data_IF_710110151290
#
_entry.id   IF_710110151290
#
_cell.length_a   1.000
_cell.length_b   1.000
_cell.length_c   1.000
_cell.angle_alpha   90.00
_cell.angle_beta   90.00
_cell.angle_gamma   90.00
#
_symmetry.space_group_name_H-M   'P 1'
#
loop_
_entity.id
_entity.type
_entity.pdbx_description
1 polymer ?
#
# COMPACT_ATOMS: atom_id res chain seq x y z
N UNK A 1 -5.35 -0.80 11.04
CA UNK A 1 -4.21 -0.08 10.96
C UNK A 1 -3.02 -0.96 9.41
N UNK A 2 -2.77 -2.24 10.13
CA UNK A 2 -2.01 -2.80 9.57
C UNK A 2 -2.06 -3.94 8.61
N UNK A 3 -3.33 -3.68 7.97
CA UNK A 3 -3.85 -4.84 6.80
C UNK A 3 -4.09 -3.79 5.74
N UNK A 4 -5.01 -2.55 6.21
CA UNK A 4 -5.16 -1.36 4.90
C UNK A 4 -3.60 -0.59 4.61
N UNK A 5 -3.47 0.27 5.94
CA UNK A 5 -2.57 1.42 5.73
C UNK A 5 -1.42 1.21 5.26
N UNK A 6 -0.58 -0.25 5.95
CA UNK A 6 0.68 -0.44 6.28
C UNK A 6 1.20 -1.64 5.37
N UNK A 7 -0.38 -2.47 4.30
CA UNK A 7 -0.20 -3.33 4.15
C UNK A 7 -0.98 -3.51 2.99
N UNK A 8 -1.99 -3.50 2.37
CA UNK A 8 -2.40 -3.24 1.01
C UNK A 8 -2.15 -2.12 -0.26
N UNK A 9 -2.65 -1.15 0.98
CA UNK A 9 -2.19 0.19 0.81
C UNK A 9 -0.95 0.71 -0.23
N UNK A 10 0.32 -0.08 0.54
CA UNK A 10 1.46 -0.19 -0.53
C UNK A 10 1.64 -0.37 -1.59
N UNK A 11 0.87 -1.88 -2.15
CA UNK A 11 0.82 -2.16 -3.45
C UNK A 11 -0.25 -1.12 -3.68
N UNK A 12 -1.17 -1.65 -3.46
CA UNK A 12 -2.08 -0.93 -4.47
C UNK A 12 -1.60 0.75 -5.20
N UNK A 13 -0.94 1.74 -4.04
CA UNK A 13 -0.23 3.50 -4.32
C UNK A 13 0.69 2.69 -5.03
N UNK A 14 1.63 1.55 -4.70
CA UNK A 14 3.01 1.45 -5.86
C UNK A 14 2.66 0.80 -7.13
N UNK A 15 1.98 0.29 -7.65
CA UNK A 15 1.59 -0.39 -8.93
C UNK A 15 0.51 0.38 -9.31
N UNK A 16 0.09 1.46 -8.87
CA UNK A 16 -1.29 2.39 -9.88
C UNK A 16 0.23 3.73 -10.54
N UNK A 17 1.20 3.98 -8.82
CA UNK A 17 2.11 5.03 -9.22
C UNK A 17 3.01 4.30 -10.60
N UNK A 18 3.40 3.53 -10.30
CA UNK A 18 3.91 2.86 -11.48
C UNK A 18 3.58 2.74 -12.86
N UNK A 19 2.61 2.27 -13.05
CA UNK A 19 1.31 2.37 -14.54
C UNK A 19 1.74 3.60 -14.59
N UNK A 20 1.23 4.64 -14.15
CA UNK A 20 1.28 6.21 -14.16
C UNK A 20 2.32 6.71 -15.02
N UNK A 21 3.54 6.07 -14.20
CA UNK A 21 4.30 6.54 -14.73
C UNK A 21 5.65 5.75 -16.19
N UNK A 22 5.19 4.96 -16.09
CA UNK A 22 5.09 4.26 -17.22
C UNK A 22 4.41 4.75 -18.37
N UNK A 23 3.01 5.16 -18.17
CA UNK A 23 2.27 6.21 -19.36
C UNK A 23 2.89 7.59 -19.14
N UNK A 24 3.99 7.76 -18.50
CA UNK A 24 4.14 9.30 -19.22
C UNK A 24 3.60 10.48 -18.38
N UNK A 25 2.95 10.03 -17.35
CA UNK A 25 1.64 10.78 -16.50
C UNK A 25 2.98 11.96 -16.02
N UNK A 26 3.51 11.74 -15.67
CA UNK A 26 4.85 12.58 -14.99
C UNK A 26 6.10 13.40 -15.91
N UNK A 27 6.26 12.79 -16.94
CA UNK A 27 7.32 12.56 -17.62
C UNK A 27 7.72 11.74 -18.86
N UNK A 28 8.97 11.74 -19.66
CA UNK A 28 8.83 10.82 -20.90
C UNK A 28 9.19 9.88 -20.01
N UNK A 29 9.46 8.62 -20.69
CA UNK A 29 10.15 7.32 -20.54
C UNK A 29 11.85 6.82 -20.17
N UNK A 30 12.45 8.17 -21.48
CA UNK A 30 13.61 8.95 -21.45
C UNK A 30 14.55 9.21 -20.38
N UNK A 31 13.16 10.17 -19.38
CA UNK A 31 13.59 10.62 -18.23
C UNK A 31 13.50 9.36 -17.17
N UNK A 32 14.99 9.50 -16.22
CA UNK A 32 15.11 9.23 -14.75
C UNK A 32 13.90 9.05 -13.88
N UNK A 33 13.35 7.85 -13.09
CA UNK A 33 12.70 7.67 -12.56
C UNK A 33 12.68 8.31 -11.52
N UNK A 34 14.13 9.00 -11.04
CA UNK A 34 13.90 10.10 -9.77
C UNK A 34 13.07 11.43 -10.23
N UNK A 35 13.37 11.54 -11.29
CA UNK A 35 12.69 13.11 -12.39
C UNK A 35 11.39 13.11 -12.14
N UNK A 36 10.80 11.82 -13.24
CA UNK A 36 9.25 11.57 -12.66
C UNK A 36 8.36 11.54 -11.38
N UNK A 37 9.04 10.90 -10.72
CA UNK A 37 8.93 10.61 -8.92
C UNK A 37 8.97 12.19 -8.54
N UNK A 38 9.64 13.24 -8.84
CA UNK A 38 9.98 14.26 -8.59
C UNK A 38 8.78 15.18 -8.78
N UNK A 39 8.33 14.83 -10.17
CA UNK A 39 7.14 15.86 -10.87
C UNK A 39 5.88 14.65 -10.07
N UNK A 40 5.91 14.09 -9.93
CA UNK A 40 4.61 13.02 -9.59
C UNK A 40 4.49 13.73 -7.57
N UNK A 41 5.46 14.49 -7.18
CA UNK A 41 5.29 14.56 -6.06
C UNK A 41 5.01 15.98 -5.61
N UNK A 42 5.14 16.68 -6.96
CA UNK A 42 4.81 18.28 -6.92
C UNK A 42 3.62 18.38 -7.41
N UNK A 43 3.01 17.44 -8.24
CA UNK A 43 1.13 17.06 -8.41
C UNK A 43 0.69 16.65 -7.46
N UNK A 44 1.12 15.91 -6.43
CA UNK A 44 0.60 15.30 -5.26
C UNK A 44 0.37 16.94 -4.19
N UNK A 45 1.38 17.03 -4.37
CA UNK A 45 1.87 18.53 -3.01
C UNK A 45 0.41 19.35 -3.92
N UNK A 46 0.47 20.25 -5.31
CA UNK A 46 -0.63 20.93 -5.63
C UNK A 46 -1.81 20.65 -5.30
N UNK A 47 -2.23 18.78 -5.43
CA UNK A 47 -3.20 18.36 -5.08
C UNK A 47 -3.64 18.45 -3.48
N UNK A 48 -2.61 18.41 -2.85
CA UNK A 48 -3.21 18.42 -1.31
C UNK A 48 -3.45 19.76 -0.41
N UNK A 49 -2.99 20.97 -1.55
CA UNK A 49 -3.16 21.75 -1.06
C UNK A 49 -4.51 22.98 -2.15
N UNK A 50 -4.66 22.97 -2.97
CA UNK A 50 -6.16 22.59 -3.52
C UNK A 50 -7.39 21.98 -2.76
N UNK A 51 -7.02 21.02 -1.99
CA UNK A 51 -8.15 20.04 -1.22
C UNK A 51 -7.97 20.38 0.27
N UNK A 52 -6.86 21.08 0.83
CA UNK A 52 -6.97 22.10 1.96
C UNK A 52 -6.72 20.34 2.99
N UNK A 53 -5.72 19.74 2.26
CA UNK A 53 -5.14 18.47 3.09
C UNK A 53 -3.98 18.33 3.89
N UNK A 54 -3.78 18.56 5.50
CA UNK A 54 -2.40 18.56 6.16
C UNK A 54 -1.92 17.27 5.30
N UNK A 55 -0.44 17.14 4.81
CA UNK A 55 0.46 15.63 5.01
C UNK A 55 1.33 16.31 4.53
N UNK A 56 2.26 14.77 5.47
CA UNK A 56 3.68 15.08 5.89
C UNK A 56 4.50 14.19 4.95
N UNK A 57 3.93 13.47 3.73
CA UNK A 57 4.58 12.76 2.81
C UNK A 57 5.61 13.23 2.46
N UNK A 58 6.88 12.45 2.49
CA UNK A 58 8.21 13.26 1.76
C UNK A 58 8.33 12.79 0.06
N UNK A 59 9.48 14.04 -0.19
CA UNK A 59 9.28 13.54 -2.46
C UNK A 59 9.28 12.16 -2.08
N UNK A 60 8.48 11.97 -3.14
CA UNK A 60 8.97 10.08 -3.69
C UNK A 60 10.38 9.78 -3.99
N UNK A 61 11.02 8.86 -4.38
CA UNK A 61 12.07 8.74 -4.46
C UNK A 61 11.88 6.63 -4.58
N UNK A 62 12.83 6.62 -5.92
CA UNK A 62 12.87 5.46 -5.92
C UNK A 62 12.83 3.98 -4.88
N UNK A 63 13.65 4.28 -4.01
CA UNK A 63 13.64 3.50 -2.70
C UNK A 63 12.62 3.14 -2.24
N UNK A 64 11.16 3.95 -2.39
CA UNK A 64 10.45 3.99 -1.58
C UNK A 64 9.65 3.18 -2.62
N UNK A 65 9.56 3.32 -3.86
CA UNK A 65 8.43 2.11 -4.98
C UNK A 65 9.30 1.39 -4.80
N UNK A 66 10.56 0.82 -5.23
CA UNK A 66 11.12 -0.32 -5.45
C UNK A 66 11.64 -0.56 -4.62
N UNK A 67 11.23 -2.37 -4.18
CA UNK A 67 11.92 -3.04 -2.95
C UNK A 67 13.04 -3.79 -3.53
N UNK A 68 13.84 -4.26 -2.64
CA UNK A 68 15.12 -4.90 -2.80
C UNK A 68 14.87 -6.23 -3.95
N UNK A 69 13.77 -6.74 -3.41
CA UNK A 69 13.33 -7.95 -4.34
C UNK A 69 12.14 -7.58 -5.69
N UNK A 70 12.70 -6.69 -6.26
CA UNK A 70 11.67 -6.20 -7.57
C UNK A 70 10.14 -6.30 -7.11
N UNK A 71 9.95 -6.38 -6.27
CA UNK A 71 8.27 -5.55 -5.66
C UNK A 71 8.08 -4.20 -5.59
N UNK A 72 6.56 -3.82 -6.76
CA UNK A 72 6.57 -2.63 -6.91
C UNK A 72 5.64 -1.66 -5.34
N UNK A 73 6.01 -1.48 -4.60
CA UNK A 73 5.29 -0.77 -3.22
C UNK A 73 5.54 0.35 -2.97
N UNK A 74 4.47 1.18 -2.54
CA UNK A 74 4.87 2.40 -2.32
C UNK A 74 5.24 2.65 -0.68
N UNK A 75 6.15 2.48 -0.09
CA UNK A 75 5.96 2.47 1.13
C UNK A 75 5.89 3.93 1.73
N UNK A 76 5.09 4.28 2.47
CA UNK A 76 4.66 5.23 3.09
C UNK A 76 4.28 5.31 5.12
N UNK A 77 3.99 6.28 5.24
CA UNK A 77 3.42 6.60 6.80
C UNK A 77 1.91 5.95 6.64
N UNK A 78 1.47 5.28 7.53
CA UNK A 78 -0.52 5.08 7.60
C UNK A 78 -0.82 6.04 6.74
N UNK A 79 -1.05 7.36 7.92
CA UNK A 79 -1.89 8.10 7.70
C UNK A 79 -1.67 8.84 5.98
N UNK A 80 -0.39 9.26 5.70
CA UNK A 80 -0.31 9.43 4.61
C UNK A 80 -0.29 8.65 3.03
N UNK A 81 -0.53 7.16 3.58
CA UNK A 81 -0.52 5.99 2.54
C UNK A 81 -1.73 6.47 2.20
N UNK A 82 -2.84 6.72 2.72
CA UNK A 82 -4.46 6.97 2.91
C UNK A 82 -4.70 8.25 1.76
N UNK A 83 -3.87 9.32 2.01
CA UNK A 83 -3.70 10.16 1.66
C UNK A 83 -3.23 10.59 -0.09
N UNK A 84 -1.72 9.64 0.27
CA UNK A 84 -1.67 9.45 -1.65
C UNK A 84 -2.33 8.44 -2.20
N UNK A 85 -3.21 7.56 -1.62
CA UNK A 85 -4.38 6.61 -2.12
C UNK A 85 -5.55 7.34 -3.07
N UNK A 86 -5.57 8.10 -1.93
CA UNK A 86 -6.67 9.11 -2.49
C UNK A 86 -6.58 9.91 -3.83
N UNK A 87 -5.14 10.50 -3.74
CA UNK A 87 -5.08 11.49 -4.74
C UNK A 87 -4.63 10.42 -6.18
N UNK A 88 -4.34 9.19 -6.00
CA UNK A 88 -4.11 8.64 -7.08
C UNK A 88 -5.05 7.82 -7.78
N UNK A 89 -6.10 7.70 -6.64
CA UNK A 89 -7.83 7.17 -7.33
C UNK A 89 -7.90 8.25 -8.08
N UNK A 90 -7.80 9.33 -7.83
CA UNK A 90 -8.35 10.54 -8.79
C UNK A 90 -7.69 10.42 -9.99
N UNK A 91 -6.19 10.97 -9.87
CA UNK A 91 -5.48 11.04 -10.75
C UNK A 91 -5.69 9.42 -12.18
N UNK A 92 -5.83 8.30 -11.58
CA UNK A 92 -6.32 7.24 -12.51
C UNK A 92 -7.57 7.29 -12.88
N UNK A 93 -8.30 8.20 -12.27
CA UNK A 93 -9.69 7.70 -12.88
C UNK A 93 -9.78 8.59 -13.89
N UNK A 94 -9.29 10.08 -13.89
CA UNK A 94 -8.97 10.91 -15.05
C UNK A 94 -8.11 10.37 -16.13
N UNK A 95 -6.95 9.70 -15.88
CA UNK A 95 -6.40 9.49 -16.89
C UNK A 95 -7.25 8.10 -17.43
N UNK A 96 -7.80 7.45 -16.85
CA UNK A 96 -8.59 6.19 -17.58
C UNK A 96 -9.64 6.66 -18.64
N UNK A 97 -10.19 8.08 -18.63
CA UNK A 97 -10.86 8.60 -19.78
C UNK A 97 -10.14 9.59 -20.88
N UNK A 98 -8.81 8.96 -21.39
CA UNK A 98 -7.94 9.72 -22.14
C UNK A 98 -7.75 8.28 -23.21
N UNK A 99 -8.12 8.66 -24.64
CA UNK A 99 -7.99 7.64 -25.48
C UNK A 99 -6.27 7.33 -25.59
N UNK A 100 -5.71 8.17 -25.54
CA UNK A 100 -4.21 8.03 -25.72
C UNK A 100 -3.41 7.14 -24.76
N UNK A 101 -4.02 6.37 -23.22
CA UNK A 101 -3.22 6.40 -22.92
C UNK A 101 -3.95 4.77 -22.40
N UNK A 102 -5.00 4.32 -22.90
CA UNK A 102 -5.65 3.36 -23.20
C UNK A 102 -4.56 2.15 -23.87
N UNK A 103 -3.98 2.33 -24.71
CA UNK A 103 -3.09 1.51 -26.03
C UNK A 103 -1.92 1.16 -25.15
N UNK A 104 -1.53 2.46 -24.07
CA UNK A 104 -0.25 1.97 -23.37
C UNK A 104 0.03 0.95 -22.53
N UNK A 105 -1.73 0.26 -21.84
CA UNK A 105 -1.62 -0.49 -20.51
C UNK A 105 -2.97 -0.69 -20.19
N UNK A 106 -3.54 -1.37 -21.02
CA UNK A 106 -4.97 -2.36 -20.56
C UNK A 106 -5.27 -2.64 -19.55
N UNK A 107 -4.59 -2.22 -18.77
CA UNK A 107 -5.02 -2.06 -17.12
C UNK A 107 -5.16 -1.22 -16.40
N UNK A 108 -5.25 0.36 -17.39
CA UNK A 108 -5.54 1.30 -16.76
C UNK A 108 -7.04 1.31 -16.12
N UNK A 109 -7.95 0.84 -16.83
CA UNK A 109 -9.47 0.64 -16.62
C UNK A 109 -9.42 -0.20 -15.12
N UNK A 110 -9.06 -1.16 -15.24
CA UNK A 110 -9.59 -2.15 -14.29
C UNK A 110 -8.17 -1.90 -12.66
N UNK A 111 -7.37 -0.48 -13.05
CA UNK A 111 -6.50 -0.31 -11.56
C UNK A 111 -7.63 1.08 -11.33
N UNK A 112 -8.11 1.47 -12.16
CA UNK A 112 -9.31 3.08 -12.49
C UNK A 112 -9.87 2.68 -10.94
N UNK A 113 -10.54 1.39 -11.54
CA UNK A 113 -11.87 1.01 -10.88
C UNK A 113 -11.50 0.16 -9.30
N UNK A 114 -10.13 -0.57 -9.38
CA UNK A 114 -10.24 -0.67 -8.17
C UNK A 114 -9.60 0.06 -6.84
N UNK A 115 -8.86 1.20 -7.30
CA UNK A 115 -8.56 2.12 -6.47
C UNK A 115 -9.78 3.35 -6.20
N UNK A 116 -11.11 3.20 -6.76
CA UNK A 116 -12.38 3.59 -7.19
C UNK A 116 -13.07 3.30 -6.00
N UNK A 117 -13.10 1.49 -5.76
CA UNK A 117 -13.89 1.05 -4.98
C UNK A 117 -13.14 1.41 -3.90
N UNK A 118 -11.31 1.62 -3.67
CA UNK A 118 -10.49 1.29 -2.27
C UNK A 118 -11.13 2.35 -1.42
N UNK A 119 -10.99 3.75 -2.50
CA UNK A 119 -10.96 5.37 -2.10
C UNK A 119 -12.60 5.52 -1.47
N UNK A 120 -13.64 4.84 -1.77
CA UNK A 120 -15.00 4.99 -1.45
C UNK A 120 -15.03 4.09 -0.07
N UNK A 121 -14.39 2.63 0.34
CA UNK A 121 -14.38 2.38 1.28
C UNK A 121 -13.75 3.22 2.32
N UNK A 122 -12.60 3.74 2.34
CA UNK A 122 -11.76 4.72 2.87
C UNK A 122 -12.86 5.68 3.59
N UNK A 123 -13.28 6.28 1.89
CA UNK A 123 -14.35 7.28 2.92
C UNK A 123 -15.16 7.13 3.58
N UNK A 124 -15.90 5.69 3.19
CA UNK A 124 -17.14 5.23 4.10
C UNK A 124 -17.06 5.32 5.72
N UNK A 125 -15.53 4.27 5.51
CA UNK A 125 -15.10 4.34 7.52
C UNK A 125 -14.87 5.47 7.97
N UNK A 126 -14.50 6.49 6.86
CA UNK A 126 -14.34 7.76 7.79
C UNK A 126 -15.20 8.30 7.98
N UNK A 127 -16.20 8.38 7.39
CA UNK A 127 -17.73 8.98 7.05
C UNK A 127 -18.60 8.44 8.64
N UNK A 128 -18.57 7.40 8.35
CA UNK A 128 -19.66 6.67 9.15
C UNK A 128 -18.84 7.04 10.72
N UNK A 129 -20.22 6.64 11.70
CA UNK A 129 -19.65 6.26 12.87
C UNK A 129 -19.06 5.22 13.49
N UNK A 130 -19.29 5.24 14.86
CA UNK A 130 -18.97 4.22 15.73
C UNK A 130 -19.71 2.76 14.94
N UNK A 131 -21.01 3.11 14.73
CA UNK A 131 -21.56 1.79 14.62
C UNK A 131 -22.71 1.92 13.42
N UNK A 132 -22.16 1.37 12.23
CA UNK A 132 -23.02 1.35 10.95
C UNK A 132 -24.47 1.22 11.16
N UNK A 133 -25.00 1.94 9.91
CA UNK A 133 -26.18 1.65 9.17
C UNK A 133 -26.43 0.47 8.52
N UNK A 134 -27.27 0.24 7.96
CA UNK A 134 -27.70 -0.89 7.36
C UNK A 134 -26.80 -0.62 6.18
N UNK A 135 -27.65 0.47 5.51
CA UNK A 135 -27.16 0.71 4.44
C UNK A 135 -25.53 0.89 4.25
N UNK A 136 -24.96 1.77 5.29
CA UNK A 136 -23.62 2.07 5.15
C UNK A 136 -22.66 0.69 5.50
N UNK A 137 -23.49 0.33 6.34
CA UNK A 137 -22.74 -2.05 5.69
C UNK A 137 -22.54 -2.32 4.84
N UNK A 138 -24.09 -2.20 4.06
CA UNK A 138 -23.72 -3.35 2.53
C UNK A 138 -23.02 -2.42 1.40
N UNK A 139 -22.54 -0.74 1.67
CA UNK A 139 -22.06 0.17 0.39
C UNK A 139 -21.00 -0.37 1.05
N UNK A 140 -20.13 -0.22 2.16
CA UNK A 140 -18.68 -0.54 3.06
C UNK A 140 -18.42 -2.15 2.56
N UNK A 141 -19.46 -2.73 2.70
CA UNK A 141 -19.52 -4.50 1.87
C UNK A 141 -18.70 -4.57 0.58
N UNK A 142 -19.55 -3.95 0.15
CA UNK A 142 -19.69 -3.60 -1.31
C UNK A 142 -18.69 -3.90 -2.14
N UNK A 143 -17.79 -2.74 -1.79
CA UNK A 143 -16.95 -1.18 -2.32
C UNK A 143 -15.41 -2.12 -1.63
N UNK A 144 -15.44 -2.61 -0.42
CA UNK A 144 -14.34 -3.42 -0.06
C UNK A 144 -14.07 -4.98 -0.68
N UNK A 145 -15.45 -5.62 -1.02
CA UNK A 145 -15.14 -6.72 -1.69
C UNK A 145 -15.25 -6.63 -3.07
N UNK A 146 -15.64 -5.60 -3.86
CA UNK A 146 -15.55 -5.31 -5.55
C UNK A 146 -13.33 -4.73 -5.56
N UNK A 147 -13.30 -4.12 -4.88
CA UNK A 147 -11.71 -4.15 -4.56
C UNK A 147 -11.14 -4.79 -4.25
N UNK A 148 -11.29 -5.83 -3.19
CA UNK A 148 -10.79 -7.59 -3.23
C UNK A 148 -11.08 -8.41 -4.77
N UNK A 149 -11.82 -8.30 -5.28
CA UNK A 149 -12.14 -8.77 -6.57
C UNK A 149 -11.30 -8.53 -7.94
N UNK A 150 -11.39 -7.06 -7.91
CA UNK A 150 -10.40 -6.70 -8.68
C UNK A 150 -8.64 -6.63 -9.07
N UNK A 151 -8.50 -6.73 -7.15
CA UNK A 151 -7.13 -6.73 -6.71
C UNK A 151 -6.67 -8.03 -7.02
N UNK A 152 -6.96 -9.24 -7.06
CA UNK A 152 -7.09 -10.35 -7.51
C UNK A 152 -6.32 -10.94 -8.76
N UNK A 153 -7.74 -10.21 -9.58
CA UNK A 153 -7.74 -9.46 -10.78
C UNK A 153 -6.30 -9.22 -11.51
N UNK A 154 -6.01 -8.07 -10.74
CA UNK A 154 -4.72 -7.62 -11.32
C UNK A 154 -3.42 -8.01 -10.91
N UNK A 155 -3.43 -8.60 -9.54
CA UNK A 155 -2.13 -9.87 -9.26
C UNK A 155 -2.23 -10.74 -10.27
N UNK A 156 -3.26 -11.76 -10.68
CA UNK A 156 -3.37 -12.46 -11.89
C UNK A 156 -2.85 -12.03 -13.34
N UNK A 157 -2.97 -10.93 -13.49
CA UNK A 157 -2.78 -9.98 -14.88
C UNK A 157 -0.97 -9.72 -14.70
N UNK A 158 -1.11 -9.45 -13.64
CA UNK A 158 0.61 -9.09 -12.89
C UNK A 158 1.13 -10.56 -13.64
N UNK A 159 1.31 -11.65 -12.93
CA UNK A 159 1.68 -12.74 -12.83
C UNK A 159 1.58 -13.04 -14.61
N UNK A 160 1.12 -12.88 -15.54
CA UNK A 160 1.04 -13.68 -16.82
C UNK A 160 1.99 -12.67 -17.63
N UNK A 161 2.18 -11.50 -17.36
CA UNK A 161 3.02 -10.60 -17.57
C UNK A 161 4.25 -10.49 -17.04
N UNK A 162 4.48 -11.37 -16.26
CA UNK A 162 5.75 -11.51 -15.26
C UNK A 162 6.20 -10.59 -14.38
N UNK A 163 4.99 -9.64 -14.04
CA UNK A 163 5.49 -8.04 -13.90
C UNK A 163 5.04 -8.55 -11.98
N UNK A 164 5.68 -7.12 -11.55
CA UNK A 164 6.17 -7.47 -10.08
C UNK A 164 5.32 -6.39 -9.21
N UNK A 165 4.60 -6.19 -10.09
CA UNK A 165 3.04 -5.24 -9.16
C UNK A 165 1.83 -5.73 -8.85
N UNK A 166 1.36 -5.65 -7.86
CA UNK A 166 -0.07 -5.60 -7.57
C UNK A 166 0.37 -7.52 -7.37
N UNK A 167 0.92 -7.79 -6.57
CA UNK A 167 1.32 -9.10 -5.86
C UNK A 167 0.27 -9.47 -4.73
N UNK A 168 0.04 -10.47 -4.50
CA UNK A 168 -1.19 -11.11 -3.84
C UNK A 168 -0.04 -11.28 -2.05
N UNK A 169 -0.50 -10.51 -0.99
CA UNK A 169 -0.69 -10.19 0.55
C UNK A 169 -1.03 -11.14 0.86
N UNK A 170 -0.90 -11.82 1.99
CA UNK A 170 -1.59 -12.63 2.99
C UNK A 170 -2.84 -11.51 4.11
N UNK A 171 -2.56 -10.19 3.93
CA UNK A 171 -3.35 -9.38 4.23
C UNK A 171 -4.84 -9.51 3.81
N UNK A 172 -4.97 -9.51 2.17
CA UNK A 172 -6.39 -9.30 1.52
C UNK A 172 -6.77 -10.58 2.44
N UNK A 173 -6.67 -11.57 3.35
CA UNK A 173 -7.41 -12.72 4.02
C UNK A 173 -7.39 -11.76 5.07
N UNK A 174 -7.19 -10.85 5.50
CA UNK A 174 -7.50 -10.06 6.61
C UNK A 174 -8.09 -9.24 6.15
N UNK A 175 -7.99 -8.36 5.13
CA UNK A 175 -9.27 -7.58 5.07
C UNK A 175 -10.72 -8.10 4.47
N UNK A 176 -10.74 -9.84 4.36
CA UNK A 176 -11.71 -10.35 3.82
C UNK A 176 -12.73 -10.76 5.42
N UNK A 177 -12.08 -10.80 6.57
CA UNK A 177 -12.58 -11.03 7.67
C UNK A 177 -12.97 -9.67 8.11
N UNK A 178 -12.26 -8.08 8.11
CA UNK A 178 -12.81 -7.30 8.83
C UNK A 178 -14.07 -6.96 7.68
N UNK A 179 -14.29 -7.28 6.48
CA UNK A 179 -15.74 -7.04 5.83
C UNK A 179 -17.04 -7.69 6.09
N UNK A 180 -16.17 -8.91 6.36
CA UNK A 180 -17.15 -10.26 6.95
C UNK A 180 -17.87 -9.65 8.57
N UNK A 181 -16.80 -8.93 8.97
CA UNK A 181 -17.04 -8.51 10.41
C UNK A 181 -18.46 -6.87 10.15
N UNK A 182 -17.79 -5.99 9.46
CA UNK A 182 -18.53 -5.05 9.20
C UNK A 182 -20.28 -5.67 9.12
N UNK A 183 -20.06 -6.64 8.14
CA UNK A 183 -21.64 -7.52 7.36
C UNK A 183 -22.22 -7.99 8.27
N UNK A 184 -21.61 -8.15 9.66
CA UNK A 184 -22.43 -9.05 10.19
C UNK A 184 -22.55 -8.76 11.52
N UNK A 185 -21.89 -7.47 12.36
CA UNK A 185 -21.32 -6.79 13.44
C UNK A 185 -22.04 -5.00 13.65
N UNK A 186 -21.84 -4.48 12.19
CA UNK A 186 -22.15 -3.22 11.71
C UNK A 186 -21.20 -2.27 12.73
N UNK A 187 -20.10 -2.68 12.90
CA UNK A 187 -19.02 -1.77 13.76
C UNK A 187 -18.08 -1.60 12.69
N UNK A 188 -18.17 -0.27 13.15
CA UNK A 188 -16.74 0.19 11.81
C UNK A 188 -15.36 0.01 12.60
N UNK A 189 -14.42 -0.51 11.45
CA UNK A 189 -12.96 -0.57 12.05
C UNK A 189 -12.29 0.28 12.15
N UNK A 190 -12.44 1.46 11.64
CA UNK A 190 -11.79 2.43 12.20
C UNK A 190 -11.88 2.73 13.57
N UNK A 191 -12.38 2.74 14.22
CA UNK A 191 -12.95 2.50 15.92
C UNK A 191 -11.92 1.53 16.65
N UNK A 192 -11.06 0.61 15.87
CA UNK A 192 -10.44 -0.41 16.20
C UNK A 192 -9.35 -0.38 15.90
N UNK A 193 -8.56 0.79 15.34
CA UNK A 193 -7.32 1.02 15.19
C UNK A 193 -6.42 1.12 15.69
N UNK A 194 -4.80 0.95 15.79
CA UNK A 194 -4.07 0.85 16.49
C UNK A 194 -3.13 2.24 16.47
N UNK A 195 -3.47 2.94 15.73
CA UNK A 195 -2.93 4.61 15.34
C UNK A 195 -2.23 4.96 16.57
N UNK A 196 -3.07 5.35 17.80
CA UNK A 196 -2.15 5.63 19.37
C UNK A 196 -1.63 5.16 19.50
N UNK A 197 -1.41 3.55 19.56
CA UNK A 197 -0.42 2.30 20.38
C UNK A 197 1.02 2.74 19.31
N UNK A 198 0.85 3.05 17.77
CA UNK A 198 2.60 3.27 16.85
C UNK A 198 2.60 4.09 17.00
N UNK A 199 1.84 5.34 17.17
CA UNK A 199 2.36 6.60 17.82
C UNK A 199 3.04 7.34 18.89
N UNK A 200 2.34 6.27 20.05
CA UNK A 200 2.67 6.19 21.18
C UNK A 200 4.14 5.16 21.45
N UNK A 201 4.36 4.29 20.50
CA UNK A 201 5.47 3.73 20.43
C UNK A 201 7.08 4.46 20.63
N UNK A 202 6.71 5.20 19.50
CA UNK A 202 8.01 6.59 19.03
C UNK A 202 7.94 7.28 20.20
N UNK A 203 7.11 7.55 21.22
CA UNK A 203 7.27 7.92 22.65
C UNK A 203 7.84 7.42 23.33
N UNK A 204 7.36 6.27 23.81
CA UNK A 204 7.46 5.68 24.77
C UNK A 204 9.54 5.04 24.16
N UNK A 205 10.21 4.84 22.95
CA UNK A 205 10.85 4.84 22.70
C UNK A 205 12.16 6.12 22.62
N UNK A 206 11.83 6.86 22.84
CA UNK A 206 12.29 8.67 22.70
C UNK A 206 12.80 8.68 24.13
N UNK A 207 11.43 8.54 25.28
CA UNK A 207 11.76 8.91 26.42
C UNK A 207 12.64 7.49 27.41
N UNK A 208 12.67 6.57 27.06
CA UNK A 208 13.65 5.33 27.03
C UNK A 208 15.12 5.39 26.87
N UNK A 209 15.33 5.96 25.15
CA UNK A 209 16.78 6.37 24.94
C UNK A 209 16.94 7.46 25.95
N UNK A 210 16.08 8.70 26.66
CA UNK A 210 16.40 9.71 26.90
C UNK A 210 17.11 9.53 28.59
N UNK A 211 16.07 8.81 28.91
CA UNK A 211 16.17 7.87 30.25
C UNK A 211 17.75 7.40 30.58
N UNK A 212 17.86 6.98 29.60
CA UNK A 212 19.16 5.82 29.64
C UNK A 212 19.98 5.26 28.22
N UNK A 213 20.86 6.97 28.56
CA UNK A 213 21.65 7.17 27.01
C UNK A 213 22.70 6.10 27.12
N UNK A 214 23.08 5.68 27.83
CA UNK A 214 24.26 4.37 28.06
C UNK A 214 22.87 2.93 27.10
N UNK A 215 21.96 2.84 27.21
CA UNK A 215 21.26 1.74 26.48
C UNK A 215 21.30 1.95 25.17
N UNK A 216 21.55 3.17 24.24
CA UNK A 216 21.50 3.90 22.89
C UNK A 216 22.04 2.89 22.06
N UNK A 217 23.59 2.79 22.30
CA UNK A 217 24.08 2.13 21.50
C UNK A 217 23.99 0.46 21.80
N UNK A 218 23.79 0.12 22.73
CA UNK A 218 22.93 -1.54 23.09
C UNK A 218 21.90 -2.00 22.71
N UNK A 219 20.85 -1.16 22.44
CA UNK A 219 19.83 -1.30 21.93
C UNK A 219 20.03 -1.19 20.31
N UNK A 220 20.42 -0.52 19.88
CA UNK A 220 20.94 0.05 18.51
C UNK A 220 21.29 -1.13 17.84
N UNK A 221 22.60 -1.98 18.45
CA UNK A 221 23.34 -3.14 18.28
C UNK A 221 22.59 -4.60 18.38
N UNK A 222 21.53 -4.78 19.52
CA UNK A 222 20.63 -5.86 19.65
C UNK A 222 19.48 -5.39 18.73
N UNK A 223 18.58 -4.81 18.40
CA UNK A 223 17.79 -4.31 17.49
C UNK A 223 18.34 -4.37 16.34
N UNK A 224 19.74 -4.40 15.28
CA UNK A 224 20.47 -4.57 14.41
C UNK A 224 20.72 -6.08 14.50
N UNK A 225 21.38 -6.53 15.63
CA UNK A 225 21.53 -8.27 15.72
C UNK A 225 20.36 -9.23 15.52
N UNK A 226 18.86 -8.44 15.77
CA UNK A 226 17.63 -9.42 16.09
C UNK A 226 17.56 -9.39 14.25
N UNK A 227 17.62 -8.07 13.67
CA UNK A 227 17.19 -7.94 12.76
C UNK A 227 18.32 -8.91 11.28
N UNK A 228 19.79 -9.07 11.62
CA UNK A 228 20.14 -10.28 10.91
C UNK A 228 19.92 -11.08 10.93
N UNK A 229 19.55 -11.24 12.07
CA UNK A 229 19.18 -13.30 12.64
C UNK A 229 18.64 -13.33 12.07
N UNK A 230 17.25 -12.70 12.22
CA UNK A 230 15.49 -13.12 11.13
C UNK A 230 15.98 -12.97 10.11
N UNK A 231 16.82 -11.95 9.09
CA UNK A 231 17.24 -12.04 7.47
C UNK A 231 17.97 -13.55 7.94
N UNK A 232 18.59 -13.47 8.32
CA UNK A 232 19.71 -15.28 7.95
C UNK A 232 18.41 -16.49 8.08
N UNK A 233 17.78 -16.41 9.25
CA UNK A 233 16.63 -17.46 9.41
C UNK A 233 15.74 -17.48 7.69
N UNK A 234 15.11 -16.43 7.20
CA UNK A 234 14.30 -16.08 6.80
C UNK A 234 15.29 -17.36 4.81
N UNK A 235 16.21 -16.69 4.69
CA UNK A 235 17.19 -16.61 3.28
C UNK A 235 17.54 -17.85 3.92
N UNK A 236 18.04 -19.15 4.82
CA UNK A 236 18.22 -20.35 5.15
C UNK A 236 16.37 -21.06 5.09
N UNK A 237 15.76 -20.35 5.20
CA UNK A 237 14.02 -20.90 5.35
C UNK A 237 13.97 -21.52 3.88
N UNK A 238 14.01 -20.38 3.00
CA UNK A 238 14.22 -20.10 1.14
C UNK A 238 14.79 -20.89 0.84
N UNK A 239 16.27 -21.02 0.91
CA UNK A 239 17.22 -22.16 0.52
C UNK A 239 16.64 -23.35 0.66
N UNK A 240 16.34 -24.09 1.46
CA UNK A 240 15.43 -24.96 2.07
C UNK A 240 14.49 -25.43 1.10
N UNK A 241 13.40 -24.44 1.03
CA UNK A 241 12.11 -24.93 -0.25
C UNK A 241 12.24 -24.81 -1.54
N UNK A 242 13.72 -24.17 -2.22
CA UNK A 242 14.20 -24.01 -3.38
C UNK A 242 14.68 -25.37 -3.26
N UNK A 243 15.78 -25.67 -2.37
CA UNK A 243 16.79 -27.32 -3.08
C UNK A 243 14.87 -28.43 -2.98
N UNK A 244 14.32 -28.41 -1.87
CA UNK A 244 13.18 -29.46 -2.06
C UNK A 244 12.17 -29.45 -3.05
N UNK A 245 11.99 -28.22 -3.61
CA UNK A 245 11.44 -27.96 -4.77
C UNK A 245 12.46 -28.24 -6.12
N UNK A 246 13.61 -28.46 -6.58
CA UNK A 246 14.66 -28.71 -7.49
C UNK A 246 14.58 -30.37 -7.37
N UNK A 247 14.71 -31.01 -6.10
CA UNK A 247 14.21 -32.27 -5.74
C UNK A 247 13.14 -32.99 -6.18
N UNK A 248 12.14 -32.52 -6.45
CA UNK A 248 10.91 -32.38 -6.31
C UNK A 248 10.55 -32.80 -8.15
N UNK A 249 11.19 -31.82 -8.91
CA UNK A 249 11.05 -31.80 -10.41
C UNK A 249 12.36 -32.56 -11.09
N UNK A 250 12.81 -33.79 -10.58
CA UNK A 250 13.96 -34.44 -11.26
C UNK A 250 13.63 -35.79 -11.79
N UNK A 251 12.33 -36.22 -11.23
CA UNK A 251 11.19 -37.67 -11.12
C UNK A 251 10.19 -37.36 -11.79
#
# INVERSE_FOLDING_TARGET
>A
MHTMNLGLLYVANGGTMHVLLKCGIWGTPDETVQVRLHRAYLAFKRWCSSNKIACSQPAFQPRHLYQKNGDVSLVCKAYNGRVVMQWLAETIAEVSQRDDVADVDDRIGPIALCMLHLARFMLGIENAGRFLTQDESRTLFHDGREFLRIYIKLGRLSVRRNLQEWFIKPKIHGLWHILRGIRSHRSNPRFWHCFTDEDAMSWTKRTFLRAHPHHRASWIIKCGRMRIWATKLRIKKMNKEVHARLARGRG
#
